data_IF_928915095398
#
_entry.id   IF_928915095398
#
_cell.length_a   1.000
_cell.length_b   1.000
_cell.length_c   1.000
_cell.angle_alpha   90.00
_cell.angle_beta   90.00
_cell.angle_gamma   90.00
#
_symmetry.space_group_name_H-M   'P 1'
#
loop_
_entity.id
_entity.type
_entity.pdbx_description
1 polymer ?
#
# COMPACT_ATOMS: atom_id res chain seq x y z
N UNK A 1 -6.33 -26.11 21.17
CA UNK A 1 -5.67 -25.26 20.75
C UNK A 1 -7.24 -24.47 19.77
N UNK A 2 -7.09 -23.94 19.43
CA UNK A 2 -7.89 -23.41 18.82
C UNK A 2 -7.38 -22.79 17.26
N UNK A 3 -7.48 -23.61 15.89
CA UNK A 3 -6.85 -23.28 14.97
C UNK A 3 -7.52 -21.84 14.45
N UNK A 4 -6.42 -20.95 14.28
CA UNK A 4 -6.42 -19.96 13.92
C UNK A 4 -7.42 -20.29 12.36
N UNK A 5 -8.53 -19.63 12.45
CA UNK A 5 -8.88 -19.51 10.56
C UNK A 5 -8.09 -18.65 9.77
N UNK A 6 -7.28 -19.70 8.59
CA UNK A 6 -6.73 -19.12 7.96
C UNK A 6 -7.45 -18.44 7.05
N UNK A 7 -7.88 -17.09 6.69
CA UNK A 7 -8.56 -16.79 5.63
C UNK A 7 -8.45 -17.43 4.38
N UNK A 8 -9.63 -18.24 3.91
CA UNK A 8 -9.14 -18.75 2.54
C UNK A 8 -8.35 -17.87 1.47
N UNK A 9 -7.38 -18.17 1.20
CA UNK A 9 -6.10 -17.61 0.11
C UNK A 9 -6.62 -16.75 -0.90
N UNK A 10 -7.77 -17.10 -1.49
CA UNK A 10 -8.49 -16.70 -2.76
C UNK A 10 -8.97 -15.48 -2.40
N UNK A 11 -9.68 -15.34 -0.74
CA UNK A 11 -10.03 -14.61 -0.60
C UNK A 11 -9.11 -13.25 -0.22
N UNK A 12 -8.07 -13.75 0.20
CA UNK A 12 -6.76 -12.71 0.56
C UNK A 12 -6.05 -11.83 -0.45
N UNK A 13 -6.63 -13.33 -1.88
CA UNK A 13 -5.83 -12.80 -3.12
C UNK A 13 -6.63 -11.75 -3.76
N UNK A 14 -8.00 -11.62 -3.43
CA UNK A 14 -8.95 -10.75 -4.03
C UNK A 14 -9.14 -9.51 -3.35
N UNK A 15 -9.00 -9.55 -2.08
CA UNK A 15 -8.95 -8.10 -1.14
C UNK A 15 -7.45 -7.87 -0.89
N UNK A 16 -6.61 -7.87 -1.37
CA UNK A 16 -5.28 -7.28 -1.41
C UNK A 16 -5.18 -6.37 -3.34
N UNK A 17 -5.72 -7.51 -4.25
CA UNK A 17 -5.67 -7.21 -5.64
C UNK A 17 -6.39 -5.82 -5.21
N UNK A 18 -7.76 -6.05 -4.82
CA UNK A 18 -8.97 -4.87 -5.21
C UNK A 18 -7.85 -3.62 -4.53
N UNK A 19 -7.61 -3.72 -3.28
CA UNK A 19 -6.73 -2.15 -2.52
C UNK A 19 -6.24 -1.95 -3.73
N UNK A 20 -4.75 -3.10 -3.94
CA UNK A 20 -3.89 -2.43 -4.82
C UNK A 20 -4.29 -1.90 -5.91
N UNK A 21 -5.30 -2.20 -7.09
CA UNK A 21 -6.10 -1.70 -8.12
C UNK A 21 -6.57 -0.24 -8.03
N UNK A 22 -7.44 -0.37 -6.47
CA UNK A 22 -7.97 1.32 -5.92
C UNK A 22 -7.03 2.05 -5.90
N UNK A 23 -5.63 1.58 -5.15
CA UNK A 23 -4.34 2.48 -5.18
C UNK A 23 -3.59 3.43 -6.29
N UNK A 24 -3.27 2.33 -7.19
CA UNK A 24 -2.85 2.51 -8.60
C UNK A 24 -3.82 3.96 -9.35
N UNK A 25 -5.04 3.34 -9.73
CA UNK A 25 -5.95 4.29 -9.55
C UNK A 25 -5.92 6.31 -8.76
N UNK A 26 -5.45 5.90 -7.40
CA UNK A 26 -5.57 6.70 -6.94
C UNK A 26 -4.02 7.97 -7.05
N UNK A 27 -3.29 7.04 -6.94
CA UNK A 27 -1.73 7.63 -7.53
C UNK A 27 -1.96 8.09 -8.95
N UNK A 28 -3.00 7.80 -9.70
CA UNK A 28 -3.02 8.72 -11.32
C UNK A 28 -3.89 9.79 -11.03
N UNK A 29 -4.07 10.00 -10.02
CA UNK A 29 -4.70 11.52 -10.20
C UNK A 29 -3.93 12.49 -9.82
N UNK A 30 -4.11 13.55 -10.63
CA UNK A 30 -2.95 14.74 -10.57
C UNK A 30 -2.59 15.39 -9.47
N UNK A 31 -3.71 15.36 -8.13
CA UNK A 31 -3.56 16.02 -6.90
C UNK A 31 -4.05 15.08 -5.99
N UNK A 32 -3.45 13.99 -5.79
CA UNK A 32 -4.11 13.09 -4.63
C UNK A 32 -4.45 13.54 -3.32
N UNK A 33 -3.28 14.71 -2.59
CA UNK A 33 -3.23 15.21 -1.22
C UNK A 33 -4.62 15.89 -1.39
N UNK A 34 -4.65 16.48 -2.63
CA UNK A 34 -6.35 17.41 -2.45
C UNK A 34 -7.36 16.56 -2.72
N UNK A 35 -7.54 15.91 -3.37
CA UNK A 35 -8.55 14.53 -3.65
C UNK A 35 -8.84 13.92 -1.85
N UNK A 36 -7.59 13.08 -1.54
CA UNK A 36 -8.35 12.77 -0.15
C UNK A 36 -8.76 13.94 0.75
N UNK A 37 -8.16 15.25 0.89
CA UNK A 37 -8.94 16.00 1.58
C UNK A 37 -10.00 16.69 1.41
N UNK A 38 -10.65 16.75 -0.10
CA UNK A 38 -11.90 16.24 -0.25
C UNK A 38 -12.95 15.48 -0.12
N UNK A 39 -12.48 14.40 -0.26
CA UNK A 39 -12.90 12.91 0.81
C UNK A 39 -12.10 12.25 1.03
N UNK A 40 -12.48 12.39 2.49
CA UNK A 40 -11.25 11.18 2.77
C UNK A 40 -11.63 9.84 3.02
N UNK A 41 -12.67 9.49 2.56
CA UNK A 41 -13.20 8.57 2.45
C UNK A 41 -12.49 7.31 1.10
N UNK A 42 -11.89 8.24 0.15
CA UNK A 42 -11.37 7.26 -0.52
C UNK A 42 -10.06 6.76 -0.90
N UNK A 43 -9.86 6.67 0.72
CA UNK A 43 -8.49 5.82 0.91
C UNK A 43 -8.96 4.89 1.89
N UNK A 44 -10.30 4.98 2.33
CA UNK A 44 -10.18 4.22 3.38
C UNK A 44 -10.28 2.45 3.63
N UNK A 45 -10.80 1.58 2.06
CA UNK A 45 -10.06 0.40 2.06
C UNK A 45 -9.19 0.12 2.00
N UNK A 46 -8.50 0.68 1.46
CA UNK A 46 -6.60 0.57 1.02
C UNK A 46 -5.79 0.80 2.28
N UNK A 47 -6.51 1.70 3.06
CA UNK A 47 -5.35 1.58 4.41
C UNK A 47 -6.03 1.02 5.23
N UNK A 48 -7.11 0.14 5.36
CA UNK A 48 -7.56 -0.80 5.97
C UNK A 48 -6.42 -2.05 5.49
N UNK A 49 -6.29 -2.28 4.44
CA UNK A 49 -5.44 -3.28 3.84
C UNK A 49 -4.11 -3.49 4.34
N UNK A 50 -3.98 -2.04 3.99
CA UNK A 50 -2.49 -1.82 4.15
C UNK A 50 -2.34 -2.10 5.70
N UNK A 51 -3.48 -1.64 6.33
CA UNK A 51 -2.90 -1.80 7.99
C UNK A 51 -2.65 -2.88 8.85
N UNK A 52 -3.97 -4.07 7.83
CA UNK A 52 -3.95 -5.46 7.71
C UNK A 52 -2.99 -6.22 7.34
N UNK A 53 -2.19 -5.65 6.15
CA UNK A 53 -0.89 -6.39 5.64
C UNK A 53 0.10 -5.98 6.59
N UNK A 54 0.08 -5.18 7.42
CA UNK A 54 1.35 -4.81 8.41
C UNK A 54 1.25 -5.50 9.33
N UNK A 55 -0.05 -5.93 9.96
CA UNK A 55 -0.01 -6.99 10.73
C UNK A 55 0.11 -8.24 11.18
N UNK A 56 -0.05 -8.79 9.75
CA UNK A 56 -0.38 -9.91 9.26
C UNK A 56 1.09 -10.14 9.06
N UNK A 57 2.10 -9.54 8.42
CA UNK A 57 3.47 -9.76 7.66
C UNK A 57 4.57 -9.31 8.71
N UNK A 58 4.33 -8.53 9.41
CA UNK A 58 5.75 -7.94 10.75
C UNK A 58 5.25 -8.27 12.00
N UNK A 59 4.06 -8.33 12.59
CA UNK A 59 3.38 -8.54 13.61
C UNK A 59 3.07 -10.28 14.55
N UNK A 60 2.00 -10.90 13.43
CA UNK A 60 2.38 -11.97 13.91
C UNK A 60 3.28 -13.14 13.43
N UNK A 61 4.14 -12.20 11.90
CA UNK A 61 5.01 -13.64 11.29
C UNK A 61 4.39 -14.28 10.48
N UNK A 62 3.81 -13.96 10.31
CA UNK A 62 2.75 -14.85 9.24
C UNK A 62 3.67 -14.67 7.82
N UNK A 63 4.16 -15.80 7.45
CA UNK A 63 4.74 -16.01 6.09
C UNK A 63 3.56 -15.73 4.81
N UNK A 64 2.72 -14.70 5.22
CA UNK A 64 1.22 -14.92 3.92
C UNK A 64 2.37 -14.05 2.85
N UNK A 65 2.63 -14.71 2.10
CA UNK A 65 3.73 -14.22 0.73
C UNK A 65 2.51 -13.37 0.15
N UNK A 66 1.43 -13.53 0.39
CA UNK A 66 0.78 -12.27 -0.14
C UNK A 66 0.22 -11.00 0.25
N UNK A 67 0.34 -10.88 1.72
CA UNK A 67 0.30 -9.53 2.17
C UNK A 67 1.56 -8.91 2.31
N UNK A 68 3.10 -9.64 2.12
CA UNK A 68 4.09 -9.22 1.81
C UNK A 68 4.26 -8.67 0.19
N UNK A 69 3.86 -8.84 -0.73
CA UNK A 69 3.43 -8.95 -2.05
C UNK A 69 2.86 -7.76 -1.98
N UNK A 70 2.27 -7.82 -1.54
CA UNK A 70 0.69 -6.37 -1.87
C UNK A 70 1.92 -5.34 -0.96
N UNK A 71 2.72 -5.13 0.00
CA UNK A 71 3.25 -3.77 0.64
C UNK A 71 4.33 -3.72 -0.27
N UNK A 72 5.42 -5.07 -1.01
CA UNK A 72 6.17 -4.37 -2.00
C UNK A 72 5.54 -4.01 -3.00
N UNK A 73 4.77 -4.20 -3.69
CA UNK A 73 4.16 -3.46 -4.92
C UNK A 73 3.69 -2.76 -4.44
N UNK A 74 2.93 -1.82 -3.27
CA UNK A 74 3.09 -0.78 -2.71
C UNK A 74 3.68 0.28 -2.73
N UNK A 75 4.98 -0.43 -2.33
CA UNK A 75 6.08 0.70 -2.27
C UNK A 75 6.92 0.87 -3.68
N UNK A 76 6.98 0.08 -4.57
CA UNK A 76 7.30 -0.22 -5.80
C UNK A 76 6.52 0.57 -6.51
N UNK A 77 5.25 1.22 -6.50
CA UNK A 77 4.57 2.28 -7.15
C UNK A 77 4.92 3.78 -6.81
N UNK A 78 4.99 3.72 -5.78
CA UNK A 78 5.65 4.80 -4.65
C UNK A 78 6.94 5.25 -5.00
N UNK A 79 7.63 4.42 -5.03
CA UNK A 79 9.25 4.61 -5.75
C UNK A 79 8.84 4.99 -7.13
N UNK A 80 8.49 4.79 -7.74
CA UNK A 80 8.18 4.73 -9.79
C UNK A 80 8.19 6.32 -10.24
N UNK A 81 7.64 6.58 -9.32
CA UNK A 81 7.02 7.74 -9.15
C UNK A 81 8.37 8.95 -9.04
N UNK A 82 9.50 8.79 -8.31
CA UNK A 82 10.90 9.27 -8.61
C UNK A 82 12.04 9.12 -9.04
N UNK A 83 12.02 8.09 -9.81
CA UNK A 83 12.77 7.35 -10.07
C UNK A 83 13.02 7.11 -12.27
N UNK A 84 12.44 7.94 -12.58
CA UNK A 84 13.11 8.03 -14.14
C UNK A 84 13.31 9.56 -14.36
N UNK A 85 14.38 9.47 -15.38
CA UNK A 85 14.49 10.68 -16.45
C UNK A 85 14.14 10.76 -17.64
N UNK A 86 13.34 11.06 -18.44
CA UNK A 86 12.59 10.98 -20.03
C UNK A 86 10.65 9.67 -19.93
N UNK A 87 10.54 10.52 -18.60
CA UNK A 87 9.33 9.72 -18.77
C UNK A 87 7.83 11.23 -19.02
N UNK A 88 7.22 10.97 -18.96
CA UNK A 88 5.84 11.68 -19.13
C UNK A 88 5.46 12.44 -17.55
N UNK A 89 5.54 13.37 -17.68
CA UNK A 89 5.87 14.85 -16.92
C UNK A 89 4.25 14.45 -15.75
N UNK A 90 2.92 14.00 -16.39
CA UNK A 90 1.70 13.64 -15.80
C UNK A 90 2.12 12.22 -15.21
N UNK A 91 3.14 11.72 -14.80
CA UNK A 91 3.68 10.56 -14.40
C UNK A 91 4.43 10.93 -12.45
N UNK A 92 4.48 12.20 -12.92
CA UNK A 92 4.88 12.63 -11.85
C UNK A 92 4.09 13.86 -10.99
N UNK A 93 2.84 13.84 -11.40
CA UNK A 93 1.99 14.58 -10.61
C UNK A 93 2.06 14.48 -8.99
N UNK A 94 2.10 13.49 -8.83
CA UNK A 94 1.91 12.94 -7.32
C UNK A 94 3.28 13.05 -6.02
N UNK A 95 4.76 13.05 -6.66
CA UNK A 95 5.97 12.75 -6.78
C UNK A 95 6.13 13.43 -5.20
N UNK A 96 5.51 14.53 -4.99
CA UNK A 96 5.91 15.33 -3.81
C UNK A 96 4.49 15.11 -2.65
N UNK A 97 3.18 14.13 -3.23
CA UNK A 97 2.23 13.86 -1.92
C UNK A 97 2.94 13.76 -0.98
N UNK A 98 2.34 14.11 -0.29
CA UNK A 98 2.68 14.13 1.26
C UNK A 98 1.83 12.78 2.28
N UNK A 99 0.90 12.28 1.40
CA UNK A 99 0.37 11.13 1.87
C UNK A 99 1.02 9.58 1.52
N UNK A 100 1.60 9.63 0.14
CA UNK A 100 2.34 8.91 -0.21
C UNK A 100 3.69 8.92 0.34
N UNK A 101 4.02 9.80 0.87
CA UNK A 101 5.59 9.92 1.90
C UNK A 101 5.03 9.15 3.25
N UNK A 102 4.33 9.47 4.01
CA UNK A 102 3.56 8.92 5.26
C UNK A 102 3.24 7.30 5.02
N UNK A 103 2.55 6.89 3.88
CA UNK A 103 2.49 5.45 3.31
C UNK A 103 3.82 4.72 3.39
N UNK A 104 4.51 5.45 2.25
CA UNK A 104 6.30 4.96 2.74
C UNK A 104 6.67 4.57 3.53
N UNK A 105 6.70 5.43 4.39
CA UNK A 105 7.48 5.81 6.15
C UNK A 105 6.48 4.83 6.73
N UNK A 106 5.40 4.64 6.99
CA UNK A 106 4.66 3.59 7.45
C UNK A 106 5.53 2.06 7.50
N UNK A 107 5.25 1.81 6.01
CA UNK A 107 5.86 0.59 5.36
C UNK A 107 7.45 0.48 6.08
N UNK A 108 7.86 0.74 5.96
CA UNK A 108 9.77 1.54 5.95
C UNK A 108 9.85 1.17 7.48
N UNK A 109 9.27 1.86 8.33
CA UNK A 109 9.31 1.57 9.84
C UNK A 109 8.79 0.53 10.59
N UNK A 110 7.63 -0.49 10.21
CA UNK A 110 7.56 -2.06 10.21
C UNK A 110 8.71 -2.90 9.71
N UNK A 111 8.84 -2.97 8.65
CA UNK A 111 9.47 -3.36 8.05
C UNK A 111 11.10 -3.35 8.80
N UNK A 112 11.54 -2.05 9.35
CA UNK A 112 12.96 -2.07 9.66
C UNK A 112 12.48 -2.75 11.21
N UNK A 113 11.46 -2.12 11.91
CA UNK A 113 11.43 -3.12 12.94
C UNK A 113 11.22 -4.78 13.26
N UNK A 114 10.88 -5.02 12.12
CA UNK A 114 10.93 -6.35 12.16
C UNK A 114 12.34 -7.11 11.58
N UNK A 115 13.21 -6.50 10.88
CA UNK A 115 14.73 -6.57 10.72
C UNK A 115 15.57 -6.83 12.07
N UNK A 116 15.08 -5.81 12.84
CA UNK A 116 15.84 -5.83 14.03
C UNK A 116 15.57 -6.86 15.13
#
# INVERSE_FOLDING_TARGET
MPTALQPDKSILYTYYRQAEEEFIRLIQNCDLDSAIKLNPGLMTNFEDALSFALVDTYKNNNECGRAHLFLQRVLYYINRLKLFWFDDLENYANENSTVLFSIRKQIETEWMRWEL
#
